data_IF_942972671085
#
_entry.id   IF_942972671085
#
_cell.length_a   1.000
_cell.length_b   1.000
_cell.length_c   1.000
_cell.angle_alpha   90.00
_cell.angle_beta   90.00
_cell.angle_gamma   90.00
#
_symmetry.space_group_name_H-M   'P 1'
#
loop_
_entity.id
_entity.type
_entity.pdbx_description
1 polymer ?
#
# COMPACT_ATOMS: atom_id res chain seq x y z
N UNK A 1 0.43 -1.91 4.32
CA UNK A 1 -0.38 -3.17 3.42
C UNK A 1 -1.03 -1.73 2.59
N UNK A 2 -0.55 -1.64 1.12
CA UNK A 2 -1.33 -0.99 0.14
C UNK A 2 -2.21 -1.93 -1.00
N UNK A 3 -3.20 -1.99 -0.80
CA UNK A 3 -4.20 -2.58 -1.76
C UNK A 3 -4.03 -1.36 -3.10
N UNK A 4 -3.88 -1.78 -4.55
CA UNK A 4 -3.77 -0.73 -5.39
C UNK A 4 -4.20 -1.24 -6.63
N UNK A 5 -4.89 0.02 -7.26
CA UNK A 5 -4.85 -0.70 -9.02
C UNK A 5 -4.04 -0.06 -9.38
N UNK A 6 -3.25 -0.57 -10.18
CA UNK A 6 -2.36 -0.74 -11.01
C UNK A 6 -2.42 0.74 -11.65
N UNK A 7 -4.14 1.84 -12.33
CA UNK A 7 -3.55 2.88 -12.83
C UNK A 7 -3.85 3.86 -11.86
N UNK A 8 -4.14 3.57 -10.21
CA UNK A 8 -4.24 4.95 -9.68
C UNK A 8 -2.77 4.88 -8.43
N UNK A 9 -1.81 3.80 -9.10
CA UNK A 9 -0.36 3.91 -8.49
C UNK A 9 0.44 4.72 -7.91
N UNK A 10 0.15 5.84 -8.13
CA UNK A 10 0.59 6.80 -7.79
C UNK A 10 -0.22 8.06 -6.65
N UNK A 11 -1.39 7.45 -6.41
CA UNK A 11 -2.41 8.37 -6.00
C UNK A 11 -1.75 8.47 -4.35
N UNK A 12 -0.81 7.90 -3.74
CA UNK A 12 -0.76 7.75 -2.09
C UNK A 12 0.75 7.40 -2.26
N UNK A 13 1.75 7.97 -3.32
CA UNK A 13 3.00 7.64 -3.25
C UNK A 13 3.30 8.72 -1.83
N UNK A 14 2.69 9.24 -2.02
CA UNK A 14 3.00 10.78 -0.72
C UNK A 14 3.32 10.17 0.83
N UNK A 15 2.41 8.96 1.06
CA UNK A 15 2.12 8.15 2.08
C UNK A 15 3.13 7.03 2.17
N UNK A 16 3.77 6.87 0.92
CA UNK A 16 4.91 5.66 1.17
C UNK A 16 6.22 6.73 1.32
N UNK A 17 6.16 8.00 0.71
CA UNK A 17 7.73 8.97 1.12
C UNK A 17 7.49 9.35 2.63
N UNK A 18 6.34 9.65 2.95
CA UNK A 18 6.01 10.11 4.80
C UNK A 18 6.84 9.15 5.58
N UNK A 19 6.71 7.85 5.66
CA UNK A 19 7.30 6.46 6.05
C UNK A 19 8.55 6.39 5.71
N UNK A 20 8.52 6.44 4.65
CA UNK A 20 10.50 6.66 4.16
C UNK A 20 11.32 7.84 5.08
N UNK A 21 10.56 8.58 4.80
CA UNK A 21 11.38 9.73 6.11
C UNK A 21 11.70 9.91 7.52
N UNK A 22 10.97 8.65 7.66
CA UNK A 22 10.66 8.58 9.17
C UNK A 22 12.33 7.28 9.29
N UNK A 23 12.72 7.07 8.66
CA UNK A 23 13.61 6.21 8.54
C UNK A 23 14.08 5.03 9.65
N UNK A 24 12.94 4.85 9.55
CA UNK A 24 12.99 3.69 10.72
C UNK A 24 13.45 2.41 10.36
N UNK A 25 13.46 1.64 11.48
CA UNK A 25 14.42 0.33 11.14
C UNK A 25 13.83 -0.41 10.24
N UNK A 26 13.81 -1.02 9.35
CA UNK A 26 13.51 -2.24 8.30
C UNK A 26 13.28 -3.25 9.32
N UNK A 27 13.91 -4.14 9.87
CA UNK A 27 13.49 -5.18 11.24
C UNK A 27 12.56 -4.97 11.68
N UNK A 28 11.61 -4.16 11.99
CA UNK A 28 10.86 -3.58 12.88
C UNK A 28 9.25 -3.42 12.11
N UNK A 29 9.50 -3.39 11.21
CA UNK A 29 7.86 -2.74 10.23
C UNK A 29 8.31 -3.69 8.83
N UNK A 30 7.26 -4.17 8.13
CA UNK A 30 7.11 -4.85 6.74
C UNK A 30 6.28 -3.68 6.11
N UNK A 31 6.57 -3.88 4.64
CA UNK A 31 5.70 -3.28 3.67
C UNK A 31 4.83 -4.90 2.97
N UNK A 32 3.80 -4.80 2.20
CA UNK A 32 3.40 -5.52 1.37
C UNK A 32 2.53 -4.66 0.54
N UNK A 33 2.62 -4.54 -0.71
CA UNK A 33 1.74 -3.69 -1.58
C UNK A 33 1.03 -4.93 -2.10
N UNK A 34 -0.15 -4.91 -2.87
CA UNK A 34 -1.19 -5.87 -3.09
C UNK A 34 -1.88 -5.47 -4.49
N UNK A 35 -1.73 -5.67 -5.86
CA UNK A 35 -1.73 -4.95 -6.94
C UNK A 35 -3.20 -5.66 -7.75
N UNK A 36 -4.14 -5.18 -7.29
CA UNK A 36 -5.26 -5.33 -8.23
C UNK A 36 -5.10 -5.60 -9.77
N UNK A 37 -4.63 -6.67 -10.75
CA UNK A 37 -4.80 -7.12 -11.48
C UNK A 37 -6.09 -6.97 -12.40
N UNK A 38 -7.22 -7.26 -11.78
CA UNK A 38 -8.25 -6.88 -12.37
C UNK A 38 -9.15 -5.66 -12.74
N UNK A 39 -8.35 -4.94 -11.83
CA UNK A 39 -8.73 -3.51 -12.27
C UNK A 39 -8.37 -2.83 -13.04
N UNK A 40 -7.30 -3.16 -13.47
CA UNK A 40 -6.37 -2.14 -14.83
C UNK A 40 -6.74 -2.60 -15.87
N UNK A 41 -6.54 -2.02 -16.75
CA UNK A 41 -6.65 -1.75 -18.40
C UNK A 41 -5.39 -1.94 -19.32
N UNK A 42 -3.96 -1.96 -17.65
CA UNK A 42 -2.69 -1.55 -18.15
C UNK A 42 -2.30 -3.27 -19.13
N UNK A 43 -1.34 -3.43 -20.07
CA UNK A 43 -1.29 -4.79 -20.29
C UNK A 43 0.14 -5.14 -19.32
N UNK A 44 -0.08 -6.25 -19.24
CA UNK A 44 0.46 -6.93 -18.08
C UNK A 44 2.50 -7.17 -18.14
N UNK A 45 2.77 -6.38 -19.50
CA UNK A 45 4.27 -6.18 -19.59
C UNK A 45 4.25 -4.85 -18.77
N UNK A 46 3.89 -3.43 -18.78
CA UNK A 46 3.53 -2.19 -18.67
C UNK A 46 3.48 -2.51 -17.00
N UNK A 47 2.27 -3.63 -16.35
CA UNK A 47 2.44 -3.06 -14.99
C UNK A 47 3.77 -3.76 -13.81
N UNK A 48 4.58 -4.94 -15.37
CA UNK A 48 5.60 -5.60 -14.46
C UNK A 48 6.98 -4.65 -14.50
N UNK A 49 6.75 -3.54 -15.67
CA UNK A 49 7.72 -2.87 -15.88
C UNK A 49 7.65 -1.47 -14.31
N UNK A 50 6.30 -1.23 -13.74
CA UNK A 50 6.38 -0.59 -13.07
C UNK A 50 6.77 -1.31 -11.57
N UNK A 51 6.41 -2.05 -11.62
CA UNK A 51 6.71 -3.02 -9.73
C UNK A 51 7.96 -3.66 -10.21
N UNK A 52 9.48 -3.85 -11.46
CA UNK A 52 10.48 -3.26 -10.95
C UNK A 52 11.01 -2.05 -10.48
N UNK A 53 10.40 -1.06 -11.30
CA UNK A 53 11.02 0.11 -10.69
C UNK A 53 10.30 0.37 -9.31
N UNK A 54 9.49 0.37 -9.06
CA UNK A 54 9.20 0.32 -7.44
C UNK A 54 9.51 -0.84 -6.58
N UNK A 55 10.11 -1.98 -6.85
CA UNK A 55 10.69 -2.93 -6.15
C UNK A 55 12.19 -2.20 -6.27
N UNK A 56 13.14 -1.98 -7.33
CA UNK A 56 14.00 -0.87 -6.70
C UNK A 56 14.10 -0.14 -5.68
N UNK A 57 13.30 1.05 -5.90
CA UNK A 57 12.99 1.91 -4.33
C UNK A 57 12.91 1.21 -3.44
N UNK A 58 11.74 0.57 -3.30
CA UNK A 58 11.17 -0.27 -1.93
C UNK A 58 11.11 -1.25 -1.46
N UNK A 59 12.92 -1.68 -1.56
CA UNK A 59 13.17 -2.93 -1.80
C UNK A 59 13.14 -4.24 -0.61
N UNK A 60 12.35 -4.12 0.41
CA UNK A 60 11.84 -4.40 1.89
C UNK A 60 10.77 -5.14 1.21
N UNK A 61 9.71 -4.41 0.73
CA UNK A 61 8.43 -4.39 0.48
C UNK A 61 7.92 -5.84 -0.41
N UNK A 62 6.80 -6.48 0.21
CA UNK A 62 6.60 -7.52 -1.01
C UNK A 62 5.40 -7.34 -1.74
N UNK A 63 5.71 -7.64 -3.17
CA UNK A 63 4.59 -7.55 -3.77
C UNK A 63 4.21 -8.52 -4.06
N UNK A 64 2.47 -8.50 -4.50
CA UNK A 64 1.59 -9.89 -4.47
C UNK A 64 0.30 -9.21 -5.39
N UNK A 65 0.07 -10.35 -6.31
CA UNK A 65 -0.46 -9.72 -7.43
C UNK A 65 -2.03 -10.52 -7.07
N UNK A 66 -3.24 -9.43 -6.77
CA UNK A 66 -4.22 -10.26 -6.65
C UNK A 66 -4.70 -10.25 -8.09
N UNK A 67 -5.21 -11.85 -8.42
CA UNK A 67 -6.17 -11.66 -9.88
C UNK A 67 -7.67 -11.57 -9.70
N UNK A 68 -7.67 -11.67 -8.75
CA UNK A 68 -9.54 -11.65 -8.65
C UNK A 68 -9.99 -10.97 -7.72
N UNK A 69 -9.81 -9.50 -7.36
CA UNK A 69 -10.48 -8.64 -6.85
C UNK A 69 -10.28 -9.34 -5.10
N UNK A 70 -9.86 -10.30 -4.76
CA UNK A 70 -9.77 -10.78 -3.63
C UNK A 70 -10.27 -10.49 -2.35
N UNK A 71 -9.40 -8.66 -2.14
CA UNK A 71 -9.36 -8.25 -1.16
C UNK A 71 -10.26 -7.26 -1.06
N UNK A 72 -10.55 -6.36 -2.16
CA UNK A 72 -11.96 -5.84 -2.35
C UNK A 72 -13.49 -6.55 -2.20
N UNK A 73 -13.73 -7.99 -2.29
CA UNK A 73 -14.75 -8.71 -2.15
C UNK A 73 -14.90 -9.00 -0.75
N UNK A 74 -13.58 -9.45 -0.16
CA UNK A 74 -13.51 -10.02 1.59
C UNK A 74 -13.10 -9.22 2.26
N UNK A 75 -12.48 -7.91 1.86
CA UNK A 75 -12.59 -6.90 3.48
C UNK A 75 -13.54 -5.66 2.95
N UNK A 76 -14.06 -5.86 1.84
CA UNK A 76 -15.29 -4.61 1.36
C UNK A 76 -14.37 -3.60 1.11
N UNK A 77 -13.45 -3.12 0.76
CA UNK A 77 -12.10 -2.06 0.09
C UNK A 77 -13.23 -1.73 -0.78
N UNK A 78 -12.72 -0.54 -0.85
CA UNK A 78 -13.06 0.71 -2.48
C UNK A 78 -12.68 -0.32 -3.54
N UNK A 79 -13.22 -0.10 -4.56
CA UNK A 79 -12.55 -0.88 -5.51
C UNK A 79 -12.01 0.66 -6.61
N UNK A 80 -11.06 0.28 -7.84
CA UNK A 80 -10.45 1.16 -8.42
C UNK A 80 -9.90 2.03 -8.01
N UNK A 81 -9.38 1.67 -6.49
CA UNK A 81 -8.57 2.65 -5.70
C UNK A 81 -7.18 2.47 -5.06
N UNK A 82 -6.52 3.15 -4.38
CA UNK A 82 -5.71 3.09 -3.60
C UNK A 82 -6.10 3.00 -2.06
N UNK A 83 -6.10 1.73 -1.62
CA UNK A 83 -6.39 1.72 -0.31
C UNK A 83 -5.15 1.72 0.59
N UNK A 84 -5.18 2.02 1.96
CA UNK A 84 -3.93 1.81 3.25
C UNK A 84 -4.42 1.31 4.10
N UNK A 85 -3.86 0.41 4.32
CA UNK A 85 -3.96 -0.38 6.07
C UNK A 85 -2.94 -0.72 7.13
N UNK A 86 -2.60 0.03 8.28
CA UNK A 86 -1.85 -0.23 9.18
C UNK A 86 -2.14 -1.99 9.91
N UNK A 87 -1.43 -2.58 10.35
CA UNK A 87 -1.82 -3.55 11.26
C UNK A 87 -0.67 -3.70 11.76
N UNK A 88 -1.16 -3.83 13.37
CA UNK A 88 -0.26 -3.83 14.18
C UNK A 88 0.86 -5.12 14.30
N UNK A 89 1.23 -5.69 14.99
CA UNK A 89 2.41 -6.53 16.14
C UNK A 89 1.55 -7.86 15.98
N UNK A 90 0.32 -7.75 16.23
CA UNK A 90 -1.23 -8.58 16.49
C UNK A 90 -1.79 -8.86 15.48
N UNK A 91 -1.40 -7.96 14.49
CA UNK A 91 -2.36 -8.22 13.21
C UNK A 91 -3.93 -7.56 13.46
N UNK A 92 -3.88 -6.91 14.15
CA UNK A 92 -5.46 -6.10 14.51
C UNK A 92 -4.99 -4.78 13.61
N UNK A 93 -6.21 -4.56 12.79
CA UNK A 93 -6.06 -3.07 11.84
C UNK A 93 -6.01 -1.57 13.09
N UNK A 94 -5.04 -0.95 13.09
CA UNK A 94 -4.42 0.17 13.49
C UNK A 94 -5.28 1.77 13.13
N UNK A 95 -4.96 1.57 11.80
CA UNK A 95 -5.79 2.18 10.56
C UNK A 95 -6.01 1.71 9.57
N UNK A 96 -7.05 2.04 8.52
CA UNK A 96 -7.66 1.67 7.54
C UNK A 96 -8.15 2.86 6.87
N UNK A 97 -7.96 3.37 5.43
CA UNK A 97 -8.36 4.31 4.88
C UNK A 97 -8.64 3.92 3.24
N UNK A 98 -9.42 4.18 2.44
CA UNK A 98 -9.84 3.74 1.32
C UNK A 98 -9.70 5.46 0.62
N UNK A 99 -8.69 5.38 -0.65
CA UNK A 99 -8.15 6.33 -1.60
C UNK A 99 -7.42 7.36 -0.96
N UNK A 100 -7.62 8.64 -1.58
CA UNK A 100 -6.60 9.38 -1.68
C UNK A 100 -6.41 9.91 0.17
N UNK A 101 -4.86 10.10 0.38
CA UNK A 101 -4.68 10.43 1.88
C UNK A 101 -4.56 12.00 1.99
N UNK A 102 -5.63 12.72 2.69
CA UNK A 102 -5.16 13.50 3.39
C UNK A 102 -3.33 14.48 3.77
N UNK A 103 -3.08 15.24 4.17
CA UNK A 103 -2.03 15.25 4.71
C UNK A 103 -1.94 15.56 6.19
N UNK A 104 -3.37 15.60 6.77
CA UNK A 104 -3.77 15.25 8.34
C UNK A 104 -3.76 13.50 8.38
N UNK A 105 -4.36 12.95 7.32
CA UNK A 105 -4.43 11.47 7.53
C UNK A 105 -2.93 10.83 7.49
N UNK A 106 -2.17 11.20 6.54
CA UNK A 106 -0.69 10.79 6.48
C UNK A 106 -0.26 11.00 7.74
N UNK A 107 -0.40 12.24 8.53
CA UNK A 107 0.30 12.41 9.83
C UNK A 107 -0.43 11.51 11.22
N UNK A 108 -1.61 11.39 10.69
CA UNK A 108 -2.11 10.32 12.04
C UNK A 108 -1.32 8.89 11.28
N UNK A 109 -1.80 8.47 10.71
CA UNK A 109 -1.16 7.02 10.07
C UNK A 109 0.43 7.08 10.48
N UNK A 110 1.19 8.03 10.56
CA UNK A 110 2.95 8.33 10.75
C UNK A 110 2.71 8.01 12.07
N UNK A 111 1.58 8.91 13.18
CA UNK A 111 1.97 8.58 14.31
C UNK A 111 1.41 7.47 14.84
N UNK A 112 0.41 6.51 14.95
CA UNK A 112 -0.25 5.44 14.81
C UNK A 112 0.81 4.27 14.38
N UNK A 113 1.81 4.29 13.42
CA UNK A 113 2.62 3.38 13.22
C UNK A 113 4.49 3.85 13.74
N UNK A 114 4.51 4.61 14.93
CA UNK A 114 5.52 5.62 15.16
C UNK A 114 4.65 4.30 17.03
N UNK A 115 3.28 4.82 16.97
CA UNK A 115 3.32 4.73 18.72
C UNK A 115 3.20 2.77 18.97
N UNK A 116 3.05 1.80 17.67
CA UNK A 116 3.06 0.64 17.47
C UNK A 116 4.53 -0.13 16.99
N UNK A 117 5.36 -0.17 17.07
CA UNK A 117 6.38 0.12 16.73
C UNK A 117 7.64 -0.98 17.33
#
# INVERSE_FOLDING_TARGET
>A
LFYVDPDESDLNNHVSEAIKAEKLSPEKYGSVAVINMAATWLPNFAVNIKLQSKQEEYKSTVYVKDLKKTLVKKWSLTDDNSDIILFGKDGKVLYSYDGKFSDAQVKELVQAFKDNL
#
